data_IF_279365058390
#
_entry.id   IF_279365058390
#
_cell.length_a   1.000
_cell.length_b   1.000
_cell.length_c   1.000
_cell.angle_alpha   90.00
_cell.angle_beta   90.00
_cell.angle_gamma   90.00
#
_symmetry.space_group_name_H-M   'P 1'
#
loop_
_entity.id
_entity.type
_entity.pdbx_description
1 polymer ?
#
# COMPACT_ATOMS: atom_id res chain seq x y z
N UNK A 1 29.46 -8.42 -13.25
CA UNK A 1 29.14 -10.01 -12.98
C UNK A 1 28.23 -9.75 -11.42
N UNK A 2 27.32 -10.56 -11.49
CA UNK A 2 26.42 -10.08 -9.90
C UNK A 2 27.62 -11.60 -9.24
N UNK A 3 28.08 -11.27 -7.81
CA UNK A 3 28.62 -12.28 -6.98
C UNK A 3 27.46 -13.57 -6.88
N UNK A 4 26.05 -12.86 -6.57
CA UNK A 4 25.16 -13.97 -6.43
C UNK A 4 24.54 -14.76 -7.24
N UNK A 5 24.54 -14.76 -8.71
CA UNK A 5 24.54 -15.10 -9.82
C UNK A 5 25.92 -16.09 -10.24
N UNK A 6 26.79 -15.77 -9.68
CA UNK A 6 28.18 -17.13 -9.63
C UNK A 6 27.82 -17.70 -8.68
N UNK A 7 27.34 -17.32 -7.09
CA UNK A 7 27.25 -18.06 -6.58
C UNK A 7 25.82 -19.23 -6.19
N UNK A 8 25.09 -18.61 -7.00
CA UNK A 8 24.08 -19.63 -7.41
C UNK A 8 23.97 -20.83 -8.38
N UNK A 9 24.51 -20.50 -9.50
CA UNK A 9 24.82 -21.06 -10.56
C UNK A 9 26.07 -22.26 -10.53
N UNK A 10 27.05 -21.74 -10.07
CA UNK A 10 28.10 -22.73 -8.93
C UNK A 10 27.29 -23.99 -7.83
N UNK A 11 27.13 -23.56 -7.07
CA UNK A 11 26.13 -24.20 -6.08
C UNK A 11 25.26 -25.11 -6.71
N UNK A 12 24.14 -24.48 -7.28
CA UNK A 12 22.95 -25.16 -8.15
C UNK A 12 22.74 -25.91 -8.84
N UNK A 13 23.89 -25.99 -9.98
CA UNK A 13 24.33 -26.34 -11.04
C UNK A 13 22.86 -25.76 -12.06
N UNK A 14 22.62 -25.14 -11.55
CA UNK A 14 21.12 -24.21 -12.32
C UNK A 14 21.16 -23.01 -12.62
N UNK A 15 21.03 -22.54 -14.41
CA UNK A 15 21.35 -20.98 -14.29
C UNK A 15 20.15 -20.56 -13.99
N UNK A 16 20.71 -19.03 -13.88
CA UNK A 16 19.99 -17.92 -12.97
C UNK A 16 18.74 -17.78 -13.71
N UNK A 17 17.54 -17.14 -13.53
CA UNK A 17 16.43 -16.89 -14.00
C UNK A 17 17.00 -15.18 -15.10
N UNK A 18 15.89 -15.11 -16.28
CA UNK A 18 16.73 -13.86 -16.70
C UNK A 18 16.75 -12.09 -16.12
N UNK A 19 15.84 -12.19 -14.71
CA UNK A 19 15.47 -10.77 -13.99
C UNK A 19 16.45 -11.16 -12.18
N UNK A 20 17.27 -12.37 -12.81
CA UNK A 20 17.72 -12.18 -11.60
C UNK A 20 18.92 -10.71 -11.21
N UNK A 21 19.50 -10.50 -12.15
CA UNK A 21 20.48 -9.15 -11.59
C UNK A 21 19.51 -7.89 -11.42
N UNK A 22 18.17 -7.71 -11.45
CA UNK A 22 17.66 -6.98 -10.77
C UNK A 22 17.48 -6.92 -9.42
N UNK A 23 17.46 -8.01 -8.89
CA UNK A 23 17.58 -8.82 -7.53
C UNK A 23 19.37 -8.01 -6.49
N UNK A 24 20.34 -8.01 -7.53
CA UNK A 24 21.54 -7.33 -7.14
C UNK A 24 21.79 -5.78 -5.80
N UNK A 25 21.11 -5.13 -6.13
CA UNK A 25 20.71 -4.15 -5.39
C UNK A 25 20.64 -4.19 -3.82
N UNK A 26 19.12 -5.09 -4.00
CA UNK A 26 18.65 -5.22 -2.75
C UNK A 26 19.07 -5.75 -2.02
N UNK A 27 20.37 -7.05 -2.31
CA UNK A 27 21.16 -7.91 -1.79
C UNK A 27 22.60 -6.86 -1.45
N UNK A 28 22.74 -6.04 -2.06
CA UNK A 28 23.89 -5.27 -1.41
C UNK A 28 23.51 -4.14 -1.02
N UNK A 29 22.04 -4.14 -0.81
CA UNK A 29 21.66 -3.21 0.23
C UNK A 29 21.89 -3.99 1.53
N UNK A 30 21.43 -5.24 1.99
CA UNK A 30 20.89 -6.02 2.72
C UNK A 30 22.76 -6.52 3.78
N UNK A 31 23.55 -6.37 2.89
CA UNK A 31 25.03 -6.92 3.08
C UNK A 31 25.69 -5.37 3.32
N UNK A 32 24.74 -4.70 3.47
CA UNK A 32 25.94 -3.02 3.95
C UNK A 32 24.85 -2.64 5.07
N UNK A 33 23.61 -3.70 5.73
CA UNK A 33 23.08 -3.30 6.81
C UNK A 33 21.91 -1.85 6.74
N UNK A 34 21.48 -1.93 5.06
CA UNK A 34 20.64 -0.66 5.60
C UNK A 34 19.30 -1.25 6.05
N UNK A 35 18.73 -0.40 6.55
CA UNK A 35 16.47 -0.70 6.61
C UNK A 35 16.17 -0.36 4.91
N UNK A 36 15.72 -1.69 4.97
CA UNK A 36 14.82 -2.04 3.95
C UNK A 36 13.47 -1.82 3.82
N UNK A 37 12.85 -1.09 2.88
CA UNK A 37 11.22 -1.01 2.88
C UNK A 37 10.50 -2.47 2.82
N UNK A 38 9.25 -2.72 3.21
CA UNK A 38 8.71 -4.01 2.93
C UNK A 38 8.65 -4.64 1.56
N UNK A 39 8.51 -5.97 1.18
CA UNK A 39 8.93 -6.43 -0.11
C UNK A 39 8.22 -6.42 -1.33
N UNK A 40 7.12 -5.70 -1.25
CA UNK A 40 6.46 -5.19 -2.31
C UNK A 40 7.14 -3.81 -2.67
N UNK A 41 7.25 -2.88 -2.23
CA UNK A 41 7.81 -1.77 -2.53
C UNK A 41 9.19 -2.00 -2.86
N UNK A 42 10.11 -3.30 -2.39
CA UNK A 42 11.27 -3.18 -3.02
C UNK A 42 11.62 -4.28 -4.08
N UNK A 43 10.32 -5.21 -4.42
CA UNK A 43 10.10 -5.92 -5.78
C UNK A 43 9.61 -4.74 -6.96
N UNK A 44 8.50 -3.72 -6.56
CA UNK A 44 8.44 -2.59 -7.26
C UNK A 44 9.83 -1.62 -7.76
N UNK A 45 10.26 -0.78 -6.66
CA UNK A 45 12.18 -0.48 -6.88
C UNK A 45 12.48 -0.90 -8.03
N UNK A 46 12.12 -2.43 -8.00
CA UNK A 46 13.36 -3.11 -9.07
C UNK A 46 12.98 -3.72 -10.64
N UNK A 47 11.68 -2.60 -10.66
CA UNK A 47 10.72 -3.10 -11.59
C UNK A 47 9.65 -4.23 -11.99
N UNK A 48 9.64 -4.94 -10.85
CA UNK A 48 8.97 -6.08 -10.43
C UNK A 48 7.46 -5.62 -10.20
N UNK A 49 6.65 -7.12 -10.14
CA UNK A 49 5.26 -6.63 -9.44
C UNK A 49 5.39 -6.94 -7.56
N UNK A 50 4.57 -6.22 -7.20
CA UNK A 50 4.98 -6.30 -5.40
C UNK A 50 4.47 -7.65 -4.88
N UNK A 51 4.37 -8.74 -5.84
CA UNK A 51 3.95 -9.98 -5.19
C UNK A 51 5.22 -10.81 -5.47
N UNK A 52 6.28 -10.29 -6.43
CA UNK A 52 7.16 -11.13 -6.74
C UNK A 52 8.03 -12.24 -5.80
N UNK A 53 8.52 -10.94 -4.69
CA UNK A 53 9.44 -11.57 -3.52
C UNK A 53 8.36 -12.31 -2.36
N UNK A 54 6.62 -12.38 -2.61
CA UNK A 54 6.01 -12.59 -1.71
C UNK A 54 5.50 -14.30 -2.11
N UNK A 55 4.81 -13.95 -2.92
CA UNK A 55 4.32 -15.20 -3.79
C UNK A 55 5.05 -15.87 -4.90
N UNK A 56 5.28 -16.96 -4.54
CA UNK A 56 5.90 -17.93 -5.58
C UNK A 56 4.93 -18.15 -6.58
N UNK A 57 4.32 -18.09 -7.19
CA UNK A 57 3.12 -18.34 -8.35
C UNK A 57 3.43 -17.06 -9.06
N UNK A 58 3.61 -15.82 -8.75
CA UNK A 58 4.03 -14.70 -9.47
C UNK A 58 4.96 -14.71 -10.43
N UNK A 59 6.35 -15.26 -10.56
CA UNK A 59 7.59 -15.74 -10.78
C UNK A 59 8.13 -16.49 -10.03
N UNK A 60 7.80 -17.98 -10.38
CA UNK A 60 8.31 -19.27 -9.41
C UNK A 60 10.14 -19.45 -9.45
N UNK A 61 10.70 -18.81 -10.56
CA UNK A 61 11.85 -18.83 -10.70
C UNK A 61 12.55 -17.87 -10.25
N UNK A 62 12.26 -16.99 -10.38
CA UNK A 62 12.83 -15.53 -9.70
C UNK A 62 12.72 -16.00 -7.98
N UNK A 63 11.68 -16.17 -7.86
CA UNK A 63 11.06 -16.57 -5.68
C UNK A 63 12.57 -17.34 -5.63
N UNK A 64 12.41 -18.84 -6.38
CA UNK A 64 13.38 -19.64 -6.13
C UNK A 64 14.89 -18.99 -5.70
N UNK A 65 15.17 -18.30 -6.61
CA UNK A 65 16.67 -17.38 -7.15
C UNK A 65 16.62 -16.78 -5.83
N UNK A 66 15.81 -15.94 -5.04
CA UNK A 66 15.66 -14.65 -4.09
C UNK A 66 15.97 -15.72 -3.05
N UNK A 67 14.96 -16.49 -2.43
CA UNK A 67 14.68 -17.47 -1.45
C UNK A 67 16.13 -18.07 -1.30
N UNK A 68 16.90 -18.79 -2.63
CA UNK A 68 18.25 -19.05 -2.07
C UNK A 68 19.29 -18.51 -2.01
N UNK A 69 19.56 -16.76 -2.54
CA UNK A 69 20.40 -16.02 -1.78
C UNK A 69 20.53 -15.77 -0.47
N UNK A 70 18.84 -15.60 -0.31
CA UNK A 70 18.49 -15.35 1.36
C UNK A 70 19.06 -16.20 2.22
N UNK A 71 19.37 -17.13 1.61
CA UNK A 71 18.80 -18.40 2.99
C UNK A 71 20.82 -18.92 2.69
N UNK A 72 21.21 -18.93 1.72
CA UNK A 72 22.80 -19.58 1.76
C UNK A 72 24.20 -18.04 1.51
N UNK A 73 23.46 -16.71 1.26
CA UNK A 73 24.41 -15.50 1.41
C UNK A 73 24.56 -14.51 2.24
N UNK A 74 23.09 -15.07 3.35
CA UNK A 74 23.26 -13.99 4.06
C UNK A 74 22.96 -14.54 5.94
N UNK A 75 23.58 -14.34 6.86
CA UNK A 75 23.33 -14.71 8.12
C UNK A 75 21.96 -13.84 8.52
N UNK A 76 21.14 -15.22 10.16
CA UNK A 76 20.44 -15.06 10.29
C UNK A 76 20.62 -13.76 11.30
N UNK A 77 19.49 -12.67 11.41
CA UNK A 77 19.61 -11.14 11.98
C UNK A 77 19.97 -10.46 10.88
N UNK A 78 20.77 -10.76 9.88
CA UNK A 78 22.15 -9.33 8.93
C UNK A 78 20.24 -9.02 8.14
N UNK A 79 19.20 -9.45 7.45
CA UNK A 79 18.04 -8.98 7.24
C UNK A 79 17.12 -7.79 7.61
N UNK A 80 17.43 -6.88 7.67
CA UNK A 80 16.45 -5.40 8.26
C UNK A 80 15.70 -4.91 7.37
N UNK A 81 14.24 -5.51 7.93
CA UNK A 81 13.48 -5.39 6.71
C UNK A 81 11.99 -4.85 7.77
N UNK A 82 11.25 -3.33 7.15
CA UNK A 82 10.02 -2.77 7.69
C UNK A 82 9.12 -4.43 7.65
N UNK A 83 8.69 -4.94 8.90
CA UNK A 83 7.85 -6.33 8.52
C UNK A 83 6.28 -5.33 8.40
N UNK A 84 5.63 -5.58 7.48
CA UNK A 84 4.34 -5.36 7.18
C UNK A 84 2.86 -5.70 7.80
N UNK A 85 3.61 -6.75 8.75
CA UNK A 85 2.95 -7.53 9.75
C UNK A 85 2.29 -6.92 10.97
N UNK A 86 1.28 -5.98 10.57
CA UNK A 86 0.66 -5.32 11.55
C UNK A 86 -0.60 -5.86 12.37
N UNK A 87 -0.28 -6.79 13.41
CA UNK A 87 -1.43 -7.66 14.64
C UNK A 87 -2.77 -6.35 15.05
N UNK A 88 -3.76 -5.79 14.37
CA UNK A 88 -4.68 -6.20 15.11
C UNK A 88 -6.06 -6.33 14.60
N UNK A 89 -7.50 -6.55 14.70
CA UNK A 89 -8.19 -7.38 14.53
C UNK A 89 -9.41 -6.68 13.83
N UNK A 90 -9.29 -5.03 14.11
CA UNK A 90 -10.40 -4.13 13.72
C UNK A 90 -10.25 -2.95 12.85
N UNK A 91 -9.16 -2.12 13.61
CA UNK A 91 -8.81 -0.68 13.04
C UNK A 91 -7.33 -0.41 13.32
N UNK A 92 -6.47 -0.05 12.49
CA UNK A 92 -5.25 0.42 12.51
C UNK A 92 -5.22 1.74 11.85
N UNK A 93 -4.58 2.49 12.84
CA UNK A 93 -4.00 4.05 12.14
C UNK A 93 -2.91 4.11 12.85
N UNK A 94 -2.62 5.42 12.79
CA UNK A 94 -1.34 6.60 13.16
C UNK A 94 -1.94 7.87 13.15
N UNK A 95 -1.97 9.04 14.34
CA UNK A 95 -2.02 9.77 14.32
C UNK A 95 -3.58 10.67 14.06
N UNK A 96 -4.29 9.92 14.09
CA UNK A 96 -6.09 10.17 14.67
C UNK A 96 -6.57 10.17 15.43
N UNK A 97 -6.02 9.99 16.78
CA UNK A 97 -6.25 10.25 18.22
C UNK A 97 -5.39 11.15 18.71
N UNK A 98 -5.60 11.65 19.35
CA UNK A 98 -5.07 12.88 20.13
C UNK A 98 -4.82 11.99 21.94
N UNK A 99 -3.39 11.50 21.65
CA UNK A 99 -3.17 10.26 22.89
C UNK A 99 -1.24 10.08 22.90
N UNK A 100 -1.07 9.73 23.84
CA UNK A 100 0.14 9.58 24.14
C UNK A 100 0.64 8.43 23.88
N UNK A 101 -0.38 7.37 23.50
CA UNK A 101 0.38 6.27 22.86
C UNK A 101 1.48 5.75 21.64
N UNK A 102 1.85 4.95 21.73
CA UNK A 102 3.22 4.73 20.73
C UNK A 102 2.22 4.31 19.46
N UNK A 103 2.43 4.96 18.29
CA UNK A 103 1.85 4.53 16.92
C UNK A 103 2.35 3.65 15.98
N UNK A 104 1.77 2.97 15.24
CA UNK A 104 0.56 3.55 14.90
C UNK A 104 -0.52 2.16 16.37
N UNK A 105 -1.23 2.95 16.13
CA UNK A 105 -2.66 2.50 16.82
C UNK A 105 -3.32 1.13 16.52
N UNK A 106 -3.57 -0.08 17.21
CA UNK A 106 -4.34 -0.66 16.44
C UNK A 106 -5.55 -0.99 18.02
N UNK A 107 -6.65 -0.99 17.23
CA UNK A 107 -7.94 -1.02 18.16
C UNK A 107 -8.91 -2.45 17.89
N UNK A 108 -9.09 -2.96 18.99
CA UNK A 108 -9.73 -4.36 18.82
C UNK A 108 -11.38 -3.90 19.01
N UNK A 109 -12.28 -5.06 19.08
CA UNK A 109 -13.67 -4.44 19.17
C UNK A 109 -14.33 -3.99 20.40
N UNK A 110 -13.81 -4.27 21.85
CA UNK A 110 -14.42 -4.12 22.49
C UNK A 110 -13.40 -2.79 23.36
N UNK A 111 -12.78 -2.39 22.15
CA UNK A 111 -12.20 -0.57 22.51
C UNK A 111 -13.09 0.21 21.78
N UNK A 112 -13.64 -0.01 21.26
CA UNK A 112 -14.54 0.91 20.13
C UNK A 112 -15.40 1.70 20.86
N UNK A 113 -16.05 1.49 21.86
CA UNK A 113 -16.99 2.18 22.43
C UNK A 113 -16.46 3.79 22.96
N UNK A 114 -15.61 3.45 23.51
CA UNK A 114 -14.50 4.72 24.45
C UNK A 114 -14.18 5.57 23.06
N UNK A 115 -13.58 4.89 21.93
CA UNK A 115 -12.87 5.73 20.98
C UNK A 115 -13.54 6.62 20.05
N UNK A 116 -14.63 6.05 19.94
CA UNK A 116 -16.22 6.88 19.11
C UNK A 116 -16.19 8.31 19.62
N UNK A 117 -15.52 8.93 20.70
CA UNK A 117 -15.65 10.28 21.17
C UNK A 117 -14.71 10.46 21.68
N UNK A 118 -13.60 9.85 21.70
CA UNK A 118 -11.99 10.35 21.83
C UNK A 118 -11.82 11.43 21.03
N UNK A 119 -10.95 12.58 21.88
CA UNK A 119 -10.33 13.61 21.15
C UNK A 119 -9.51 13.25 19.93
N UNK A 120 -9.92 13.89 18.57
CA UNK A 120 -9.18 13.83 17.82
C UNK A 120 -7.80 14.98 17.39
N UNK A 121 -6.67 14.10 17.00
CA UNK A 121 -5.27 15.09 16.49
C UNK A 121 -5.43 15.69 15.45
N UNK A 122 -6.51 15.50 14.24
CA UNK A 122 -6.21 15.91 13.18
C UNK A 122 -7.82 15.90 12.68
N UNK A 123 -8.19 16.31 11.70
CA UNK A 123 -8.99 16.70 10.96
C UNK A 123 -9.22 16.54 10.11
N UNK A 124 -8.58 15.20 9.22
CA UNK A 124 -8.15 14.93 7.86
C UNK A 124 -7.00 13.86 8.05
N UNK A 125 -7.90 12.70 7.17
CA UNK A 125 -7.16 11.23 7.46
C UNK A 125 -6.56 10.39 5.77
N UNK A 126 -5.64 10.26 5.54
CA UNK A 126 -5.13 9.12 4.57
C UNK A 126 -5.45 7.71 4.77
N UNK A 127 -6.32 7.13 3.95
CA UNK A 127 -6.82 5.96 4.36
C UNK A 127 -5.78 5.30 3.26
N UNK A 128 -5.25 4.06 3.53
CA UNK A 128 -4.13 3.18 3.07
C UNK A 128 -4.65 1.90 2.56
N UNK A 129 -5.01 1.35 1.90
CA UNK A 129 -5.47 0.14 1.38
C UNK A 129 -3.82 -1.01 1.98
N UNK A 130 -2.62 -1.00 1.29
CA UNK A 130 -2.04 -1.85 1.75
C UNK A 130 -1.09 -1.50 2.82
N UNK A 131 -0.70 -2.34 3.45
CA UNK A 131 0.46 -2.80 4.61
C UNK A 131 1.61 -2.05 4.62
N UNK A 132 2.24 -2.73 3.51
CA UNK A 132 3.71 -2.18 3.25
C UNK A 132 3.66 -0.53 3.03
N UNK A 133 2.81 -0.22 2.36
CA UNK A 133 2.81 1.42 2.02
C UNK A 133 2.41 2.26 3.24
N UNK A 134 1.29 1.46 3.82
CA UNK A 134 1.13 2.46 5.43
C UNK A 134 2.13 2.27 6.55
N UNK A 135 3.54 0.80 6.11
CA UNK A 135 4.34 1.12 7.38
C UNK A 135 5.38 2.00 7.14
N UNK A 136 5.48 1.87 5.71
CA UNK A 136 6.40 2.84 4.88
C UNK A 136 6.21 4.46 4.96
N UNK A 137 5.06 5.00 4.68
CA UNK A 137 4.81 6.02 4.51
C UNK A 137 4.18 6.55 6.59
N UNK A 138 4.18 5.61 7.44
CA UNK A 138 4.35 5.86 8.75
C UNK A 138 5.46 6.23 9.09
N UNK A 139 7.12 5.36 8.37
CA UNK A 139 8.46 5.62 9.28
C UNK A 139 8.76 6.87 8.61
N UNK A 140 8.41 6.80 7.52
CA UNK A 140 8.78 8.47 6.66
C UNK A 140 8.48 9.54 7.33
N UNK A 141 6.98 9.76 7.73
CA UNK A 141 6.42 10.56 8.03
C UNK A 141 5.35 9.99 9.25
N UNK A 142 6.45 10.24 10.93
CA UNK A 142 5.54 9.64 11.68
C UNK A 142 4.03 10.67 12.44
N UNK A 143 4.16 11.77 11.87
CA UNK A 143 3.60 12.65 12.20
C UNK A 143 1.75 12.45 11.30
N UNK A 144 2.03 12.30 9.88
CA UNK A 144 0.67 11.73 9.19
C UNK A 144 -0.44 11.15 9.39
N UNK A 145 -1.46 11.68 9.62
CA UNK A 145 -3.26 10.63 10.01
C UNK A 145 -3.28 9.55 9.12
N UNK A 146 -2.74 8.77 9.13
CA UNK A 146 -2.81 7.38 8.33
C UNK A 146 -3.94 6.61 8.67
N UNK A 147 -5.09 5.55 7.99
CA UNK A 147 -5.46 4.79 8.38
C UNK A 147 -5.49 3.76 7.54
N UNK A 148 -4.81 2.64 7.89
CA UNK A 148 -5.02 1.74 7.29
C UNK A 148 -6.26 0.44 7.18
N UNK A 149 -6.74 -0.07 5.96
CA UNK A 149 -7.56 -0.59 5.53
C UNK A 149 -7.42 -1.69 5.38
N UNK A 150 -6.23 -3.00 4.75
CA UNK A 150 -5.85 -3.76 5.23
C UNK A 150 -6.82 -5.10 5.24
N UNK A 151 -8.07 -5.24 3.80
CA UNK A 151 -8.49 -6.09 4.04
C UNK A 151 -9.38 -6.70 5.45
N UNK A 152 -9.89 -5.28 5.72
CA UNK A 152 -10.86 -5.70 7.19
C UNK A 152 -11.99 -5.64 6.70
N UNK A 153 -12.75 -5.76 5.45
CA UNK A 153 -13.62 -6.09 4.69
C UNK A 153 -14.82 -4.85 5.26
N UNK A 154 -14.46 -3.92 5.65
CA UNK A 154 -15.35 -2.90 6.10
C UNK A 154 -16.13 -3.14 7.15
N UNK A 155 -15.54 -4.45 7.81
CA UNK A 155 -16.21 -4.98 9.30
C UNK A 155 -16.45 -3.92 9.98
N UNK A 156 -18.03 -4.02 10.98
CA UNK A 156 -18.53 -3.20 11.79
C UNK A 156 -17.85 -2.41 12.52
N UNK A 157 -16.70 -2.63 13.33
CA UNK A 157 -15.95 -1.76 14.10
C UNK A 157 -15.77 -0.50 12.87
N UNK A 158 -14.75 -1.09 12.20
CA UNK A 158 -14.37 -0.20 11.18
C UNK A 158 -15.24 1.07 10.42
N UNK A 159 -16.68 0.49 10.13
CA UNK A 159 -17.38 1.44 9.71
C UNK A 159 -17.74 2.46 10.45
N UNK A 160 -17.70 2.29 12.09
CA UNK A 160 -18.10 2.87 13.08
C UNK A 160 -17.00 3.90 12.99
N UNK A 161 -16.05 3.40 13.59
CA UNK A 161 -14.53 3.82 13.25
C UNK A 161 -14.19 5.02 12.42
N UNK A 162 -14.88 5.05 11.46
CA UNK A 162 -14.49 5.99 10.21
C UNK A 162 -15.79 7.33 10.19
N UNK A 163 -16.96 6.20 10.51
CA UNK A 163 -18.37 7.17 10.53
C UNK A 163 -18.36 7.76 11.34
N UNK A 164 -17.94 7.99 12.87
CA UNK A 164 -18.14 8.64 14.29
C UNK A 164 -17.29 9.84 14.01
N UNK A 165 -15.85 9.69 13.53
CA UNK A 165 -15.16 11.10 12.94
C UNK A 165 -15.83 11.34 12.25
N UNK A 166 -15.81 10.99 10.92
CA UNK A 166 -16.34 11.68 10.04
C UNK A 166 -17.26 13.01 10.41
N UNK A 167 -18.59 12.02 11.04
CA UNK A 167 -19.36 12.85 11.71
C UNK A 167 -19.42 14.19 12.68
N UNK A 168 -17.62 14.19 13.55
CA UNK A 168 -17.17 14.87 14.29
C UNK A 168 -16.27 16.09 13.13
N UNK A 169 -16.52 16.10 11.76
CA UNK A 169 -15.45 16.84 10.93
C UNK A 169 -14.25 16.36 10.27
N UNK A 170 -14.15 14.92 10.25
CA UNK A 170 -13.31 13.82 9.92
C UNK A 170 -12.88 13.91 8.41
N UNK A 171 -12.36 14.74 7.50
CA UNK A 171 -12.26 14.65 6.11
C UNK A 171 -11.31 13.12 5.59
N UNK A 172 -11.85 12.35 4.53
CA UNK A 172 -10.97 11.08 4.31
C UNK A 172 -10.29 11.32 2.38
N UNK A 173 -9.12 11.20 2.29
CA UNK A 173 -9.04 10.51 1.22
C UNK A 173 -8.60 9.05 1.11
N UNK A 174 -8.46 8.36 -0.17
CA UNK A 174 -8.44 6.90 -0.02
C UNK A 174 -7.15 6.67 -1.21
N UNK A 175 -6.10 5.74 -0.55
CA UNK A 175 -5.09 5.27 -1.41
C UNK A 175 -4.81 3.84 -1.70
N UNK A 176 -5.55 3.34 -2.81
CA UNK A 176 -5.39 1.54 -3.49
C UNK A 176 -4.93 1.60 -4.49
N UNK A 177 -4.56 -0.09 -4.91
CA UNK A 177 -4.24 -0.22 -6.05
C UNK A 177 -5.00 0.41 -7.40
N UNK A 178 -4.53 0.83 -8.44
CA UNK A 178 -5.28 1.52 -9.42
C UNK A 178 -5.44 -0.14 -10.38
N UNK A 179 -6.53 -0.76 -9.95
CA UNK A 179 -7.00 -1.96 -10.65
C UNK A 179 -8.78 -2.12 -10.61
N UNK A 180 -8.92 -3.28 -11.18
CA UNK A 180 -10.42 -3.25 -11.25
C UNK A 180 -11.07 -3.61 -9.02
N UNK A 181 -10.23 -4.27 -8.79
CA UNK A 181 -10.20 -4.31 -7.22
C UNK A 181 -10.24 -3.46 -6.34
N UNK A 182 -9.05 -2.45 -6.34
CA UNK A 182 -8.92 -1.00 -5.75
C UNK A 182 -10.05 -0.01 -5.84
N UNK A 183 -10.27 -0.22 -7.20
CA UNK A 183 -11.41 1.22 -7.28
C UNK A 183 -12.48 0.66 -6.77
N UNK A 184 -12.98 -0.96 -6.54
CA UNK A 184 -14.39 -0.95 -6.07
C UNK A 184 -14.19 -0.97 -4.37
N UNK A 185 -12.85 -1.01 -4.22
CA UNK A 185 -12.85 -1.00 -2.76
C UNK A 185 -13.09 0.86 -2.00
N UNK A 186 -12.47 1.65 -3.09
CA UNK A 186 -12.52 2.79 -2.57
C UNK A 186 -14.13 3.64 -3.10
N UNK A 187 -14.61 2.69 -4.18
CA UNK A 187 -15.96 2.63 -4.17
C UNK A 187 -16.73 2.42 -3.09
N UNK A 188 -16.58 1.35 -2.41
CA UNK A 188 -17.04 1.15 -1.36
C UNK A 188 -16.89 1.74 -0.02
N UNK A 189 -15.90 2.07 0.17
CA UNK A 189 -15.09 3.28 1.36
C UNK A 189 -16.13 4.29 1.13
N UNK A 190 -16.13 4.72 -0.09
CA UNK A 190 -16.62 6.44 -0.29
C UNK A 190 -18.70 6.33 -0.02
N UNK A 191 -19.21 5.28 -0.16
CA UNK A 191 -20.46 4.98 0.16
C UNK A 191 -20.50 5.11 1.79
N UNK A 192 -19.38 4.36 2.36
CA UNK A 192 -19.89 4.57 3.93
C UNK A 192 -19.98 6.08 4.30
N UNK A 193 -19.13 6.78 3.58
CA UNK A 193 -19.30 7.87 4.35
C UNK A 193 -20.19 8.73 4.03
N UNK A 194 -21.12 9.48 4.65
CA UNK A 194 -22.47 10.85 4.77
C UNK A 194 -21.71 12.42 4.56
N UNK A 195 -20.74 12.70 4.94
CA UNK A 195 -20.21 13.86 4.65
C UNK A 195 -19.34 13.88 3.49
N UNK A 196 -17.89 13.36 3.50
CA UNK A 196 -17.08 12.95 2.70
C UNK A 196 -17.53 12.55 1.49
N UNK A 197 -17.45 13.68 0.20
CA UNK A 197 -18.23 12.85 -1.20
C UNK A 197 -16.86 12.10 -1.69
N UNK A 198 -17.17 11.65 -2.75
CA UNK A 198 -16.45 10.06 -3.14
C UNK A 198 -15.62 11.10 -4.23
N UNK A 199 -15.93 12.12 -4.86
CA UNK A 199 -14.71 13.24 -5.25
C UNK A 199 -13.60 13.83 -4.34
N UNK A 200 -14.09 13.74 -3.05
CA UNK A 200 -12.88 14.49 -2.23
C UNK A 200 -12.43 13.05 -1.56
N UNK A 201 -13.26 11.70 -1.53
CA UNK A 201 -12.22 10.65 -1.24
C UNK A 201 -11.04 10.30 -2.33
N UNK A 202 -11.30 10.40 -3.61
CA UNK A 202 -10.66 10.30 -4.75
C UNK A 202 -9.92 11.51 -5.03
N UNK A 203 -9.63 12.66 -3.95
CA UNK A 203 -8.79 13.67 -4.85
C UNK A 203 -7.51 13.57 -4.61
N UNK A 204 -6.59 12.54 -4.17
CA UNK A 204 -5.23 12.25 -4.45
C UNK A 204 -5.16 11.54 -5.82
N UNK A 205 -6.34 10.44 -6.14
CA UNK A 205 -5.71 10.14 -7.13
C UNK A 205 -7.20 10.41 -8.63
N UNK A 206 -7.13 11.20 -9.00
CA UNK A 206 -8.82 11.67 -9.96
C UNK A 206 -8.55 11.22 -11.28
N UNK A 207 -9.39 10.87 -12.24
CA UNK A 207 -9.20 10.35 -13.36
C UNK A 207 -8.41 10.36 -14.29
N UNK A 208 -8.05 11.54 -14.52
CA UNK A 208 -7.33 12.29 -15.46
C UNK A 208 -5.91 11.86 -15.07
N UNK A 209 -5.54 11.75 -13.93
CA UNK A 209 -3.81 11.25 -13.78
C UNK A 209 -3.79 9.94 -13.63
N UNK A 210 -5.07 8.91 -13.47
CA UNK A 210 -5.21 7.66 -13.37
C UNK A 210 -5.10 7.49 -14.81
N UNK A 211 -5.64 7.82 -16.11
CA UNK A 211 -5.11 8.14 -16.90
C UNK A 211 -3.54 8.16 -17.60
N UNK A 212 -3.14 9.05 -17.38
CA UNK A 212 -1.30 9.36 -17.24
C UNK A 212 -0.68 8.13 -16.59
N UNK A 213 -0.73 7.85 -15.45
CA UNK A 213 -0.36 6.80 -15.38
C UNK A 213 -0.02 5.27 -15.41
N UNK A 214 -1.71 5.25 -16.00
CA UNK A 214 -1.66 4.34 -16.55
C UNK A 214 -1.01 3.63 -18.33
N UNK A 215 -1.20 4.92 -18.86
CA UNK A 215 -0.16 5.11 -20.02
C UNK A 215 1.17 4.69 -20.00
N UNK A 216 1.53 5.49 -18.95
CA UNK A 216 3.29 5.49 -18.34
C UNK A 216 3.98 4.54 -17.63
N UNK A 217 3.12 4.23 -16.49
CA UNK A 217 3.67 3.11 -15.80
C UNK A 217 2.79 1.87 -15.58
N UNK A 218 1.79 1.76 -15.95
CA UNK A 218 1.16 0.72 -16.24
C UNK A 218 1.51 -0.60 -16.49
N UNK A 219 0.97 -1.97 -16.26
CA UNK A 219 1.78 -3.25 -16.49
C UNK A 219 -0.06 -4.00 -16.76
N UNK A 220 0.15 -4.53 -18.22
CA UNK A 220 -0.73 -5.63 -18.43
C UNK A 220 -1.65 -6.80 -17.44
N UNK A 221 -2.64 -6.94 -17.27
CA UNK A 221 -3.30 -8.22 -16.58
C UNK A 221 -4.86 -8.07 -16.46
N UNK A 222 -5.19 -9.13 -17.56
CA UNK A 222 -6.36 -9.63 -18.03
C UNK A 222 -7.34 -9.73 -16.86
N UNK A 223 -7.06 -10.48 -15.32
CA UNK A 223 -7.29 -10.37 -14.39
C UNK A 223 -7.66 -9.44 -13.70
N UNK A 224 -6.86 -8.82 -13.41
CA UNK A 224 -6.86 -7.32 -12.60
C UNK A 224 -8.09 -5.74 -12.92
N UNK A 225 -7.44 -6.34 -14.39
CA UNK A 225 -8.41 -5.11 -14.97
C UNK A 225 -9.86 -5.16 -15.45
N UNK A 226 -10.14 -6.36 -15.21
CA UNK A 226 -12.05 -6.93 -15.59
C UNK A 226 -12.68 -6.04 -15.05
N UNK A 227 -13.79 -5.19 -15.25
CA UNK A 227 -14.92 -4.86 -14.99
C UNK A 227 -15.45 -4.85 -13.70
N UNK A 228 -15.99 -4.29 -12.94
CA UNK A 228 -16.50 -4.45 -11.96
C UNK A 228 -17.49 -3.75 -10.97
N UNK A 229 -18.74 -4.00 -10.59
CA UNK A 229 -19.88 -3.04 -10.21
C UNK A 229 -19.09 -2.01 -9.59
N UNK A 230 -19.25 -0.69 -10.13
CA UNK A 230 -18.81 0.63 -8.71
C UNK A 230 -20.14 1.39 -9.12
N UNK A 231 -20.91 2.37 -8.27
CA UNK A 231 -21.78 3.12 -8.55
C UNK A 231 -21.21 4.76 -8.71
N UNK A 232 -20.26 5.00 -7.72
CA UNK A 232 -19.99 6.72 -7.95
C UNK A 232 -19.22 7.19 -8.95
N UNK A 233 -19.71 8.15 -10.27
CA UNK A 233 -19.29 8.46 -10.74
C UNK A 233 -17.77 8.38 -11.02
N UNK A 234 -17.06 9.02 -10.27
CA UNK A 234 -15.41 9.57 -9.93
C UNK A 234 -14.62 7.75 -10.22
N UNK A 235 -15.18 6.60 -9.36
CA UNK A 235 -14.70 5.51 -9.58
C UNK A 235 -15.64 4.84 -10.89
N UNK A 236 -16.45 4.71 -11.14
CA UNK A 236 -16.92 4.67 -12.61
C UNK A 236 -15.73 4.98 -13.75
N UNK A 237 -15.90 6.20 -13.88
CA UNK A 237 -14.67 6.75 -14.94
C UNK A 237 -13.35 6.15 -14.84
N UNK A 238 -12.57 5.82 -13.65
CA UNK A 238 -11.55 4.94 -13.40
C UNK A 238 -11.82 3.35 -13.60
N UNK A 239 -12.66 2.96 -13.67
CA UNK A 239 -12.81 1.44 -13.80
C UNK A 239 -12.64 1.62 -15.13
N UNK A 240 -14.22 2.24 -15.62
CA UNK A 240 -13.54 2.45 -17.39
C UNK A 240 -12.41 2.73 -18.16
N UNK A 241 -11.52 3.23 -17.55
CA UNK A 241 -10.20 3.45 -17.69
C UNK A 241 -9.42 2.42 -17.71
N UNK A 242 -9.35 1.54 -16.56
CA UNK A 242 -8.37 0.42 -16.67
C UNK A 242 -8.77 -1.01 -17.10
N UNK A 243 -10.49 -0.70 -17.76
CA UNK A 243 -10.81 -1.81 -18.17
C UNK A 243 -10.52 -1.45 -19.60
N UNK A 244 -10.23 0.05 -20.00
CA UNK A 244 -9.84 -0.18 -21.66
C UNK A 244 -8.81 -0.14 -21.68
N UNK A 245 -7.87 0.31 -20.79
CA UNK A 245 -6.60 0.63 -20.99
C UNK A 245 -5.45 -1.13 -20.97
N UNK A 246 -6.50 -1.87 -20.24
CA UNK A 246 -6.34 -3.18 -20.14
C UNK A 246 -4.83 -3.38 -19.22
N UNK A 247 -4.18 -2.44 -18.53
CA UNK A 247 -3.30 -2.19 -17.51
C UNK A 247 -3.98 -1.98 -16.17
N UNK A 248 -3.23 -2.41 -15.60
CA UNK A 248 -3.09 -2.09 -13.65
C UNK A 248 -1.90 -1.39 -13.29
N UNK A 249 -1.87 -0.38 -12.20
CA UNK A 249 -0.54 0.12 -11.53
C UNK A 249 -0.64 -0.53 -10.08
N UNK A 250 0.50 -0.72 -9.26
CA UNK A 250 0.23 -1.15 -7.78
C UNK A 250 0.86 0.10 -7.20
N UNK A 251 -0.32 0.27 -5.87
CA UNK A 251 0.25 0.93 -5.26
C UNK A 251 1.84 1.59 -5.35
N UNK A 252 2.55 0.74 -4.61
CA UNK A 252 3.53 0.72 -4.44
C UNK A 252 4.76 1.90 -5.32
N UNK A 253 3.81 1.70 -6.74
CA UNK A 253 4.80 2.40 -7.94
C UNK A 253 4.38 3.62 -7.87
N UNK A 254 3.32 4.07 -6.91
CA UNK A 254 3.15 5.53 -7.20
C UNK A 254 3.35 6.44 -5.94
N UNK A 255 3.91 5.65 -5.22
CA UNK A 255 4.36 6.01 -3.59
C UNK A 255 4.94 7.90 -3.61
N UNK A 256 5.97 7.90 -4.42
CA UNK A 256 6.35 9.34 -4.91
C UNK A 256 5.96 10.45 -4.80
N UNK A 257 4.69 10.09 -6.06
CA UNK A 257 3.66 11.07 -6.31
C UNK A 257 2.65 11.27 -5.27
N UNK A 258 2.18 10.07 -4.21
CA UNK A 258 1.33 10.24 -3.66
C UNK A 258 2.01 10.75 -2.48
N UNK A 259 3.70 10.54 -1.94
CA UNK A 259 3.85 11.44 -1.05
C UNK A 259 3.53 12.94 -1.03
N UNK A 260 3.83 13.32 -2.50
CA UNK A 260 3.81 14.93 -2.04
C UNK A 260 2.65 15.19 -2.25
N UNK A 261 1.48 14.15 -2.88
CA UNK A 261 0.17 14.79 -2.80
C UNK A 261 -0.30 14.58 -1.90
N UNK A 262 -0.12 13.98 -0.40
CA UNK A 262 -0.73 13.60 0.78
C UNK A 262 -0.26 14.95 1.58
N UNK A 263 1.32 15.06 1.31
CA UNK A 263 1.72 16.43 2.08
C UNK A 263 1.02 18.08 1.92
N UNK A 264 0.51 17.75 0.51
CA UNK A 264 0.01 19.17 0.03
C UNK A 264 -1.72 18.90 0.66
N UNK A 265 -1.98 17.96 0.99
CA UNK A 265 -3.71 17.51 1.00
C UNK A 265 -3.77 17.89 2.41
N UNK A 266 -3.05 17.84 3.58
CA UNK A 266 -2.93 17.84 4.81
C UNK A 266 -2.75 19.36 4.86
N UNK A 267 -1.84 19.95 4.26
CA UNK A 267 -1.55 21.34 4.37
C UNK A 267 -2.59 21.95 3.96
N UNK A 268 -3.60 21.79 3.18
CA UNK A 268 -4.49 22.76 2.67
C UNK A 268 -5.31 23.34 3.64
N UNK A 269 -5.79 22.49 4.89
CA UNK A 269 -6.75 22.63 5.82
C UNK A 269 -6.25 23.47 6.47
N UNK A 270 -5.07 23.99 7.10
CA UNK A 270 -4.43 24.71 8.39
C UNK A 270 -4.53 26.15 8.18
N UNK A 271 -5.68 26.96 7.83
CA UNK A 271 -5.97 28.28 7.25
C UNK A 271 -7.57 28.32 7.73
#
# INVERSE_FOLDING_TARGET
MSSYIDAFEKVTGQPAPPEAGKLDQLFNQIRQGKTLPPRGQQAVAMGLTAHTLNDAREDPALFAYYRWVMTHCFKSGQVNELTARLIGMAFTSANIFDTDLPQPLTLNPWQLTPMLDFPLKNKQAVVIENNGVFALLHQEHPDWPLILQSGNDFNEVYVQLIQRPEARGMRYVYLGDLDSAGIQMADQFARLLKQTSAEEVAALQQPTDVRLWLADLGKIDVRRTKQRKVVSPVYQAEMTTIALFGKFIEQEQLMGVYEERIAEWLEATEV
#
